data_IF_311427249410
#
_entry.id   IF_311427249410
#
_cell.length_a   1.000
_cell.length_b   1.000
_cell.length_c   1.000
_cell.angle_alpha   90.00
_cell.angle_beta   90.00
_cell.angle_gamma   90.00
#
_symmetry.space_group_name_H-M   'P 1'
#
loop_
_entity.id
_entity.type
_entity.pdbx_description
1 polymer ?
#
# COMPACT_ATOMS: atom_id res chain seq x y z
N UNK A 1 4.66 2.67 -5.57
CA UNK A 1 4.32 3.87 -5.32
C UNK A 1 5.71 4.78 -5.17
N UNK A 2 5.75 5.89 -5.72
CA UNK A 2 6.64 7.07 -5.50
C UNK A 2 6.49 8.13 -5.42
N UNK A 3 6.81 8.85 -4.01
CA UNK A 3 6.73 10.05 -3.54
C UNK A 3 7.56 10.58 -2.91
N UNK A 4 7.80 12.29 -3.22
CA UNK A 4 8.59 13.05 -2.33
C UNK A 4 7.63 13.83 -1.35
N UNK A 5 8.35 14.33 -0.46
CA UNK A 5 7.72 15.42 0.59
C UNK A 5 6.57 14.51 1.62
N UNK A 6 6.90 13.10 1.49
CA UNK A 6 5.98 12.83 2.53
C UNK A 6 6.18 11.79 3.48
N UNK A 7 5.99 11.25 4.66
CA UNK A 7 6.29 10.44 5.42
C UNK A 7 6.18 8.76 5.02
N UNK A 8 7.16 7.99 5.59
CA UNK A 8 7.01 6.46 4.77
C UNK A 8 6.02 5.66 5.43
N UNK A 9 5.43 6.22 6.43
CA UNK A 9 3.82 5.78 6.90
C UNK A 9 3.00 5.71 5.96
N UNK A 10 2.45 7.12 6.07
CA UNK A 10 1.51 7.40 4.94
C UNK A 10 1.62 7.10 3.47
N UNK A 11 3.03 6.74 3.10
CA UNK A 11 3.10 6.35 1.95
C UNK A 11 2.93 5.07 1.45
N UNK A 12 3.62 3.81 2.81
CA UNK A 12 3.05 2.77 2.92
C UNK A 12 1.36 2.28 3.20
N UNK A 13 0.69 3.08 4.17
CA UNK A 13 -1.15 3.06 4.35
C UNK A 13 -1.59 2.98 2.71
N UNK A 14 -1.02 4.39 1.75
CA UNK A 14 -1.69 3.98 0.89
C UNK A 14 -1.45 3.10 -0.26
N UNK A 15 -0.06 2.73 -0.28
CA UNK A 15 0.35 1.24 -1.11
C UNK A 15 0.07 0.35 -1.09
N UNK A 16 -0.56 -0.29 0.16
CA UNK A 16 -1.05 -1.31 1.19
C UNK A 16 -2.87 -1.17 0.53
N UNK A 17 -3.14 -0.15 0.92
CA UNK A 17 -4.55 0.25 0.44
C UNK A 17 -4.78 -0.06 -1.37
N UNK A 18 -3.79 0.33 -1.77
CA UNK A 18 -4.21 0.27 -3.38
C UNK A 18 -3.62 -0.69 -3.75
N UNK A 19 -2.53 -2.15 -3.10
CA UNK A 19 -2.44 -3.49 -3.26
C UNK A 19 -3.87 -4.09 -2.99
N UNK A 20 -4.48 -3.89 -1.76
CA UNK A 20 -5.78 -4.45 -1.36
C UNK A 20 -6.68 -4.09 -2.47
N UNK A 21 -7.21 -3.33 -2.95
CA UNK A 21 -7.91 -2.61 -3.90
C UNK A 21 -7.48 -3.39 -5.11
N UNK A 22 -6.74 -3.34 -5.95
CA UNK A 22 -6.00 -4.58 -7.12
C UNK A 22 -6.50 -5.83 -6.54
N UNK A 23 -6.09 -6.46 -5.74
CA UNK A 23 -6.73 -7.73 -5.06
C UNK A 23 -8.20 -8.17 -4.64
N UNK A 24 -9.16 -6.61 -4.61
CA UNK A 24 -10.22 -7.08 -4.52
C UNK A 24 -10.86 -7.23 -5.94
N UNK A 25 -10.78 -6.17 -6.54
CA UNK A 25 -11.36 -6.31 -7.98
C UNK A 25 -10.47 -7.59 -8.62
N UNK A 26 -9.51 -7.69 -8.59
CA UNK A 26 -9.19 -9.54 -9.23
C UNK A 26 -10.16 -10.44 -8.69
N UNK A 27 -10.78 -10.36 -7.77
CA UNK A 27 -11.73 -11.41 -6.77
C UNK A 27 -13.23 -11.35 -7.42
N UNK A 28 -13.26 -10.15 -8.03
CA UNK A 28 -14.42 -9.85 -8.20
C UNK A 28 -15.89 -9.46 -7.57
N UNK A 29 -14.50 -8.61 -6.41
CA UNK A 29 -15.57 -7.94 -5.15
C UNK A 29 -15.68 -5.95 -5.68
N UNK A 30 -16.47 -5.38 -5.73
CA UNK A 30 -16.94 -4.13 -6.15
C UNK A 30 -16.22 -3.42 -4.63
N UNK A 31 -15.07 -2.63 -5.16
CA UNK A 31 -14.16 -2.07 -4.65
C UNK A 31 -14.36 -0.39 -4.70
N UNK A 32 -15.06 0.56 -4.06
CA UNK A 32 -15.26 1.96 -3.99
C UNK A 32 -13.17 2.28 -3.66
N UNK A 33 -13.43 3.08 -4.26
CA UNK A 33 -11.73 3.55 -3.83
C UNK A 33 -12.07 4.94 -3.00
N UNK A 34 -13.29 6.17 -2.84
CA UNK A 34 -13.45 7.18 -1.91
C UNK A 34 -14.18 6.12 -0.80
N UNK A 35 -14.57 5.54 -0.47
CA UNK A 35 -14.81 4.81 0.67
C UNK A 35 -13.52 4.51 1.86
N UNK A 36 -13.95 4.63 2.99
CA UNK A 36 -13.38 5.09 4.10
C UNK A 36 -12.55 3.05 4.39
N UNK A 37 -11.39 3.45 4.76
CA UNK A 37 -10.16 2.54 5.30
C UNK A 37 -11.07 1.51 6.17
N UNK A 38 -12.33 1.83 7.12
CA UNK A 38 -12.71 0.80 8.02
C UNK A 38 -13.69 0.01 7.26
N UNK A 39 -14.57 0.57 6.40
CA UNK A 39 -15.31 0.03 5.68
C UNK A 39 -15.01 -0.79 4.72
N UNK A 40 -13.74 -0.61 3.71
CA UNK A 40 -13.06 -1.38 2.88
C UNK A 40 -12.29 -2.86 4.12
N UNK A 41 -12.04 -2.57 5.06
CA UNK A 41 -11.41 -3.64 5.80
C UNK A 41 -12.87 -4.76 6.22
N UNK A 42 -14.46 -3.98 6.57
CA UNK A 42 -15.20 -5.35 6.60
C UNK A 42 -15.26 -6.22 5.14
N UNK A 43 -15.52 -5.29 4.03
CA UNK A 43 -15.63 -6.01 2.65
C UNK A 43 -14.92 -7.39 2.90
N UNK A 44 -13.70 -7.10 3.05
CA UNK A 44 -12.47 -8.41 2.98
C UNK A 44 -12.92 -9.52 4.01
N UNK A 45 -13.01 -9.05 5.42
CA UNK A 45 -14.07 -9.88 6.44
C UNK A 45 -15.03 -10.80 5.81
N UNK A 46 -15.94 -10.25 5.48
CA UNK A 46 -17.37 -10.26 4.55
C UNK A 46 -16.91 -12.02 3.42
N UNK A 47 -16.34 -11.65 2.87
CA UNK A 47 -15.79 -12.64 1.47
C UNK A 47 -15.44 -13.46 1.93
N UNK A 48 -15.66 -14.24 3.21
CA UNK A 48 -14.61 -15.39 3.84
C UNK A 48 -13.26 -15.60 3.38
N UNK A 49 -12.36 -14.68 2.78
CA UNK A 49 -10.94 -14.94 2.12
C UNK A 49 -10.13 -13.44 3.53
N UNK A 50 -9.82 -14.37 4.47
CA UNK A 50 -8.64 -13.34 5.55
C UNK A 50 -7.47 -13.33 4.32
N UNK A 51 -7.88 -11.67 4.03
CA UNK A 51 -6.33 -11.19 3.63
C UNK A 51 -5.44 -10.51 4.68
N UNK A 52 -4.57 -11.00 4.49
CA UNK A 52 -3.36 -10.28 5.53
C UNK A 52 -2.60 -9.45 4.43
N UNK A 53 -2.94 -8.13 4.42
CA UNK A 53 -1.72 -7.16 3.77
C UNK A 53 -0.52 -6.82 4.64
N UNK A 54 0.49 -6.20 3.75
CA UNK A 54 1.58 -6.09 3.92
C UNK A 54 2.52 -4.77 3.57
N UNK A 55 2.70 -3.96 3.78
CA UNK A 55 4.11 -3.27 2.92
C UNK A 55 5.26 -3.34 3.11
N UNK A 56 6.01 -2.34 2.38
CA UNK A 56 7.53 -2.74 2.43
C UNK A 56 8.12 -1.17 2.12
N UNK A 57 8.07 -0.27 2.77
CA UNK A 57 8.23 1.21 2.26
C UNK A 57 9.61 1.87 2.73
N UNK A 58 10.27 2.52 1.96
CA UNK A 58 11.40 2.59 2.32
C UNK A 58 11.38 4.31 2.25
N UNK A 59 11.87 5.32 3.45
CA UNK A 59 12.01 6.98 3.24
C UNK A 59 13.13 7.36 4.01
N UNK A 60 14.06 8.57 3.15
CA UNK A 60 14.63 8.85 4.02
C UNK A 60 14.97 10.85 4.12
N UNK A 61 14.96 11.29 4.92
CA UNK A 61 15.05 12.44 5.11
C UNK A 61 16.39 13.03 5.01
N UNK A 62 16.43 14.30 3.44
CA UNK A 62 17.91 14.82 3.54
C UNK A 62 18.11 15.78 4.02
N UNK A 63 19.75 16.17 4.12
CA UNK A 63 19.86 17.39 4.58
C UNK A 63 20.08 18.67 3.59
N UNK A 64 20.10 19.62 3.44
CA UNK A 64 19.92 20.88 2.25
C UNK A 64 21.53 20.49 1.57
N UNK A 65 21.47 20.61 0.51
CA UNK A 65 22.56 20.56 -0.31
C UNK A 65 22.77 18.74 -0.78
N UNK A 66 22.45 18.15 -0.16
CA UNK A 66 22.44 16.43 -0.42
C UNK A 66 21.56 15.47 -1.39
N UNK A 67 21.89 14.49 -1.63
CA UNK A 67 21.35 13.53 -2.59
C UNK A 67 21.08 12.43 -1.69
N UNK A 68 19.78 12.11 -1.55
CA UNK A 68 19.63 10.28 -1.61
C UNK A 68 18.35 9.69 -2.47
N UNK A 69 18.49 8.54 -2.79
CA UNK A 69 18.20 8.02 -3.57
C UNK A 69 17.57 6.63 -2.13
N UNK A 70 15.90 6.26 -2.17
CA UNK A 70 15.42 5.23 -1.79
C UNK A 70 14.90 4.37 -2.62
N UNK A 71 15.29 2.96 -2.62
CA UNK A 71 14.70 1.79 -2.99
C UNK A 71 13.61 0.70 -2.34
N UNK A 72 12.76 0.14 -2.69
CA UNK A 72 11.54 -0.91 -2.22
C UNK A 72 11.58 -1.47 -3.26
N UNK A 73 11.82 -3.02 -3.33
CA UNK A 73 11.48 -3.79 -4.32
C UNK A 73 11.03 -5.46 -3.70
N UNK A 74 9.87 -5.91 -4.36
CA UNK A 74 9.54 -7.14 -4.16
C UNK A 74 10.22 -8.57 -5.25
N UNK A 75 11.12 -9.45 -4.66
CA UNK A 75 12.57 -10.26 -5.70
C UNK A 75 11.57 -11.26 -5.28
N UNK A 76 11.10 -12.46 -6.57
CA UNK A 76 10.77 -13.50 -6.20
C UNK A 76 11.69 -14.68 -6.45
N UNK A 77 11.83 -15.79 -6.07
CA UNK A 77 12.94 -16.23 -6.28
C UNK A 77 12.06 -17.78 -6.44
N UNK A 78 13.05 -18.54 -7.44
CA UNK A 78 12.30 -19.68 -7.67
C UNK A 78 12.76 -21.04 -6.56
#
# INVERSE_FOLDING_TARGET
YHAFGRKGTEVGEYAEDLAAAMLASTLGIDFDVDESWDEKREIFKISGKIVRTRDTTQSSIVKDGGYTTVLAAAVFVF
#
